data_IF_277142799366
#
_entry.id   IF_277142799366
#
_cell.length_a   1.000
_cell.length_b   1.000
_cell.length_c   1.000
_cell.angle_alpha   90.00
_cell.angle_beta   90.00
_cell.angle_gamma   90.00
#
_symmetry.space_group_name_H-M   'P 1'
#
loop_
_entity.id
_entity.type
_entity.pdbx_description
1 polymer ?
#
# COMPACT_ATOMS: atom_id res chain seq x y z
N UNK A 1 14.09 3.72 -0.26
CA UNK A 1 12.66 4.63 -0.41
C UNK A 1 12.16 5.41 0.46
N UNK A 2 12.11 6.71 0.11
CA UNK A 2 11.40 8.00 0.59
C UNK A 2 10.26 8.12 0.53
N UNK A 3 9.64 8.80 1.95
CA UNK A 3 8.31 8.96 1.92
C UNK A 3 7.42 9.55 1.08
N UNK A 4 8.27 10.77 0.33
CA UNK A 4 7.07 10.94 -1.02
C UNK A 4 7.43 9.94 -2.00
N UNK A 5 7.76 9.04 -2.24
CA UNK A 5 8.22 8.11 -3.18
C UNK A 5 7.16 6.67 -2.73
N UNK A 6 6.96 6.54 -1.38
CA UNK A 6 5.54 5.33 -0.95
C UNK A 6 4.26 6.07 -1.01
N UNK A 7 4.33 7.14 -0.97
CA UNK A 7 3.02 7.93 -1.42
C UNK A 7 2.85 8.35 -2.86
N UNK A 8 3.53 8.31 -3.52
CA UNK A 8 3.45 8.44 -5.02
C UNK A 8 3.05 7.21 -5.36
N UNK A 9 3.43 6.11 -4.82
CA UNK A 9 3.01 4.70 -5.34
C UNK A 9 1.80 4.41 -4.32
N UNK A 10 1.62 4.56 -3.58
CA UNK A 10 0.29 4.26 -2.97
C UNK A 10 -1.10 5.04 -3.84
N UNK A 11 -0.56 6.49 -4.29
CA UNK A 11 -1.44 6.80 -4.95
C UNK A 11 -1.84 6.69 -6.21
N UNK A 12 -0.85 5.62 -6.69
CA UNK A 12 -0.98 5.09 -8.08
C UNK A 12 -1.79 3.87 -8.16
N UNK A 13 -2.31 3.39 -6.90
CA UNK A 13 -2.79 1.94 -6.64
C UNK A 13 -4.33 2.40 -6.72
N UNK A 14 -4.99 3.78 -6.56
CA UNK A 14 -6.03 3.72 -6.31
C UNK A 14 -7.24 3.83 -7.42
N UNK A 15 -6.82 4.12 -8.17
CA UNK A 15 -7.64 3.17 -9.25
C UNK A 15 -8.06 1.56 -9.09
N UNK A 16 -6.91 0.91 -9.13
CA UNK A 16 -6.77 -0.47 -9.08
C UNK A 16 -8.02 -1.11 -7.78
N UNK A 17 -8.02 -0.51 -6.69
CA UNK A 17 -8.37 -0.50 -5.69
C UNK A 17 -9.81 -0.25 -5.30
N UNK A 18 -10.21 1.20 -6.38
CA UNK A 18 -11.44 1.23 -6.34
C UNK A 18 -12.30 0.39 -7.32
N UNK A 19 -11.58 -0.08 -8.40
CA UNK A 19 -12.21 -1.13 -9.21
C UNK A 19 -12.50 -1.88 -8.63
N UNK A 20 -11.72 -2.84 -7.48
CA UNK A 20 -11.75 -3.90 -6.74
C UNK A 20 -12.63 -3.97 -5.33
N UNK A 21 -12.81 -2.67 -5.30
CA UNK A 21 -13.62 -2.65 -3.99
C UNK A 21 -14.87 -3.55 -3.43
N UNK A 22 -15.91 -3.17 -4.42
CA UNK A 22 -17.04 -3.96 -4.78
C UNK A 22 -16.71 -5.81 -4.67
N UNK A 23 -16.07 -6.06 -5.31
CA UNK A 23 -15.49 -7.98 -5.25
C UNK A 23 -14.92 -8.32 -3.92
N UNK A 24 -13.87 -7.18 -3.25
CA UNK A 24 -13.53 -7.42 -1.59
C UNK A 24 -14.02 -6.95 -0.83
N UNK A 25 -15.44 -6.67 -1.22
CA UNK A 25 -16.80 -6.60 -0.21
C UNK A 25 -17.32 -7.57 -0.28
N UNK A 26 -17.77 -7.91 -1.34
CA UNK A 26 -18.44 -9.06 -1.42
C UNK A 26 -17.89 -10.70 -1.28
N UNK A 27 -16.64 -10.61 -1.37
CA UNK A 27 -15.69 -11.57 -0.78
C UNK A 27 -15.47 -11.73 0.38
N UNK A 28 -15.42 -10.28 0.98
CA UNK A 28 -15.22 -10.55 2.81
C UNK A 28 -13.29 -10.70 2.75
N UNK A 29 -12.50 -10.57 1.64
CA UNK A 29 -11.62 -10.24 1.57
C UNK A 29 -10.88 -9.08 0.67
N UNK A 30 -9.67 -9.05 0.83
CA UNK A 30 -9.07 -8.04 0.01
C UNK A 30 -8.74 -8.49 -1.62
N UNK A 31 -9.10 -8.03 -2.61
CA UNK A 31 -9.11 -8.92 -3.66
C UNK A 31 -7.30 -9.10 -4.12
N UNK A 32 -7.09 -10.21 -4.46
CA UNK A 32 -5.94 -10.50 -4.73
C UNK A 32 -4.97 -9.90 -5.80
N UNK A 33 -5.16 -9.19 -6.86
CA UNK A 33 -4.63 -8.01 -7.74
C UNK A 33 -4.26 -6.92 -6.74
N UNK A 34 -4.84 -6.46 -5.85
CA UNK A 34 -4.71 -5.64 -4.34
C UNK A 34 -3.48 -5.90 -4.14
N UNK A 35 -3.37 -7.23 -3.31
CA UNK A 35 -2.27 -7.57 -2.85
C UNK A 35 -1.08 -7.62 -3.43
N UNK A 36 -1.33 -7.75 -4.34
CA UNK A 36 -0.03 -8.38 -5.68
C UNK A 36 0.62 -6.70 -5.70
N UNK A 37 -0.13 -6.31 -5.95
CA UNK A 37 0.41 -4.80 -6.47
C UNK A 37 0.91 -3.80 -5.44
N UNK A 38 0.04 -3.80 -4.21
CA UNK A 38 0.68 -2.97 -3.13
C UNK A 38 2.27 -3.83 -2.51
N UNK A 39 2.68 -5.70 -2.87
CA UNK A 39 3.84 -6.25 -2.73
C UNK A 39 4.75 -5.34 -4.08
N UNK A 40 4.27 -5.66 -4.94
CA UNK A 40 4.93 -5.15 -6.40
C UNK A 40 5.49 -3.98 -6.02
N UNK A 41 4.73 -2.41 -5.01
CA UNK A 41 5.24 -1.43 -5.43
C UNK A 41 6.16 -1.37 -3.82
N UNK A 42 6.35 -2.45 -3.10
CA UNK A 42 7.04 -2.91 -1.98
C UNK A 42 6.28 -1.81 -0.80
N UNK A 43 5.08 -1.61 -0.50
CA UNK A 43 4.75 -0.94 0.17
C UNK A 43 4.10 -1.08 1.78
N UNK A 44 4.08 -2.99 2.10
CA UNK A 44 4.14 -3.56 3.12
C UNK A 44 5.74 -3.46 4.16
N UNK A 45 6.55 -3.16 2.95
CA UNK A 45 8.26 -3.33 3.73
C UNK A 45 8.62 -1.50 4.36
N UNK A 46 7.02 -0.55 4.45
CA UNK A 46 7.35 0.38 4.60
C UNK A 46 8.14 0.38 5.68
N UNK A 47 7.60 0.38 7.06
CA UNK A 47 8.26 0.14 8.10
C UNK A 47 9.09 -0.80 8.82
N UNK A 48 9.36 -1.59 8.05
CA UNK A 48 10.25 -2.80 8.33
C UNK A 48 12.00 -2.34 8.07
N UNK A 49 12.46 -2.92 9.36
CA UNK A 49 14.13 -2.37 9.30
C UNK A 49 14.83 -2.62 8.30
N UNK A 50 15.88 -1.43 7.51
CA UNK A 50 16.26 -2.20 6.48
C UNK A 50 17.32 -3.53 6.41
N UNK A 51 17.82 -3.86 7.68
CA UNK A 51 18.56 -5.05 8.03
C UNK A 51 17.82 -6.51 8.12
N UNK A 52 16.55 -6.21 8.08
CA UNK A 52 15.68 -7.39 7.55
C UNK A 52 15.05 -6.88 6.13
N UNK A 53 15.87 -6.28 5.56
CA UNK A 53 15.46 -5.64 3.79
C UNK A 53 13.71 -5.01 3.66
N UNK A 54 13.38 -4.31 4.62
CA UNK A 54 12.40 -3.09 4.36
C UNK A 54 13.51 -1.69 3.82
N UNK A 55 11.97 -0.92 4.58
CA UNK A 55 12.81 0.34 4.01
C UNK A 55 13.27 1.16 5.30
N UNK A 56 12.55 0.66 6.32
CA UNK A 56 12.91 1.80 7.66
C UNK A 56 12.39 2.76 8.11
N UNK A 57 11.33 3.04 7.09
CA UNK A 57 10.00 4.53 7.05
C UNK A 57 9.73 4.56 8.94
N UNK A 58 9.39 5.51 8.96
CA UNK A 58 8.52 5.78 10.44
C UNK A 58 7.08 5.47 10.15
N UNK A 59 6.48 5.59 11.50
CA UNK A 59 5.30 5.63 11.85
C UNK A 59 4.27 6.31 11.00
N UNK A 60 4.84 7.25 10.86
CA UNK A 60 4.77 8.11 9.72
C UNK A 60 4.87 8.78 8.37
N UNK A 61 5.20 7.53 7.79
CA UNK A 61 5.18 7.14 6.58
C UNK A 61 4.16 6.27 6.01
N UNK A 62 3.86 5.29 7.38
CA UNK A 62 3.11 3.86 7.04
C UNK A 62 1.49 4.52 6.87
N UNK A 63 1.56 5.67 8.14
CA UNK A 63 -0.12 6.39 8.02
C UNK A 63 -0.15 6.53 7.24
N UNK A 64 0.18 7.59 6.38
CA UNK A 64 0.24 8.56 5.39
C UNK A 64 0.16 7.58 3.83
N UNK A 65 0.99 6.43 3.63
CA UNK A 65 0.45 5.71 2.79
C UNK A 65 -0.68 4.56 2.99
N UNK A 66 -1.38 4.63 4.16
CA UNK A 66 -2.35 3.98 4.13
C UNK A 66 -3.44 4.87 4.16
N UNK A 67 -3.39 5.77 4.46
CA UNK A 67 -4.30 7.01 4.45
C UNK A 67 -4.49 7.27 2.59
N UNK A 68 -3.51 7.18 2.27
CA UNK A 68 -3.50 7.23 0.63
C UNK A 68 -4.21 6.37 -0.38
N UNK A 69 -3.82 4.81 0.31
CA UNK A 69 -4.74 3.78 -0.30
C UNK A 69 -6.37 3.92 0.46
N UNK A 70 -6.58 4.58 1.55
CA UNK A 70 -7.96 4.01 2.14
C UNK A 70 -8.76 5.17 1.60
N UNK A 71 -8.27 6.14 0.66
CA UNK A 71 -9.32 7.06 -0.04
C UNK A 71 -9.67 7.10 -1.59
N UNK A 72 -8.88 5.54 -2.06
CA UNK A 72 -9.77 5.26 -3.08
C UNK A 72 -11.14 4.53 -2.70
#
# INVERSE_FOLDING_TARGET
>A
MEMHEAVNRAESLRELISDNAATGEADRRVAQDVIDAVADARLFEVAVPTSLGGHGLGIDALAEVTRTMGRA
#
